data_IF_928441878709
#
_entry.id   IF_928441878709
#
_cell.length_a   1.000
_cell.length_b   1.000
_cell.length_c   1.000
_cell.angle_alpha   90.00
_cell.angle_beta   90.00
_cell.angle_gamma   90.00
#
_symmetry.space_group_name_H-M   'P 1'
#
loop_
_entity.id
_entity.type
_entity.pdbx_description
1 polymer ?
#
# COMPACT_ATOMS: atom_id res chain seq x y z
N UNK A 1 -23.70 9.96 -16.97
CA UNK A 1 -22.83 10.08 -15.60
C UNK A 1 -22.41 8.23 -15.24
N UNK A 2 -21.49 8.08 -15.62
CA UNK A 2 -21.67 6.72 -14.89
C UNK A 2 -21.33 6.21 -13.65
N UNK A 3 -22.34 6.20 -13.12
CA UNK A 3 -21.44 5.44 -11.27
C UNK A 3 -20.21 4.50 -11.10
N UNK A 4 -19.67 5.41 -10.39
CA UNK A 4 -17.99 4.38 -10.34
C UNK A 4 -18.42 3.80 -8.94
N UNK A 5 -18.12 2.11 -8.87
CA UNK A 5 -18.45 1.66 -8.14
C UNK A 5 -17.60 1.51 -6.99
N UNK A 6 -17.90 2.07 -5.95
CA UNK A 6 -16.63 2.17 -4.86
C UNK A 6 -16.55 1.14 -4.14
N UNK A 7 -15.09 0.32 -4.69
CA UNK A 7 -14.60 -0.84 -4.36
C UNK A 7 -14.44 -0.69 -2.50
N UNK A 8 -15.44 -0.49 -2.23
CA UNK A 8 -15.46 -0.33 -0.67
C UNK A 8 -14.56 -1.75 -0.26
N UNK A 9 -13.12 -1.44 0.11
CA UNK A 9 -12.33 -2.19 1.01
C UNK A 9 -12.61 -2.29 1.98
N UNK A 10 -13.00 -3.37 2.76
CA UNK A 10 -13.62 -3.38 3.98
C UNK A 10 -12.68 -3.73 4.95
N UNK A 11 -11.70 -2.64 5.65
CA UNK A 11 -10.89 -3.16 6.34
C UNK A 11 -11.91 -3.41 7.48
N UNK A 12 -11.99 -4.66 8.01
CA UNK A 12 -12.13 -5.86 9.04
C UNK A 12 -11.36 -5.44 10.46
N UNK A 13 -11.71 -4.55 11.18
CA UNK A 13 -11.54 -4.48 12.48
C UNK A 13 -11.79 -5.47 13.01
N UNK A 14 -10.79 -6.39 13.36
CA UNK A 14 -10.56 -7.75 14.68
C UNK A 14 -9.88 -6.57 15.25
N UNK A 15 -10.93 -6.47 16.69
CA UNK A 15 -10.71 -5.94 17.67
C UNK A 15 -10.26 -7.25 18.09
N UNK A 16 -9.08 -7.48 19.15
CA UNK A 16 -9.27 -9.03 19.86
C UNK A 16 -7.65 -9.25 20.03
N UNK A 17 -7.48 -9.08 21.36
CA UNK A 17 -6.48 -9.22 22.58
C UNK A 17 -5.04 -9.51 22.07
N UNK A 18 -4.19 -7.86 22.39
CA UNK A 18 -2.71 -8.06 22.96
C UNK A 18 -2.21 -8.71 21.95
N UNK A 19 -1.54 -8.67 21.08
CA UNK A 19 -0.92 -9.67 19.89
C UNK A 19 -0.41 -9.18 18.90
N UNK A 20 1.09 -9.53 18.55
CA UNK A 20 1.93 -8.67 18.13
C UNK A 20 0.72 -8.55 16.47
N UNK A 21 0.96 -7.41 15.76
CA UNK A 21 0.10 -7.24 14.71
C UNK A 21 1.27 -7.71 13.82
N UNK A 22 1.54 -9.19 13.01
CA UNK A 22 2.44 -9.81 12.69
C UNK A 22 2.64 -9.04 11.53
N UNK A 23 2.69 -7.80 10.95
CA UNK A 23 3.26 -7.52 9.30
C UNK A 23 3.27 -8.86 8.94
N UNK A 24 3.01 -9.69 7.30
CA UNK A 24 3.78 -10.52 6.11
C UNK A 24 5.42 -9.84 6.21
N UNK A 25 6.10 -11.10 5.99
CA UNK A 25 7.14 -10.79 5.20
C UNK A 25 7.74 -10.95 4.11
N UNK A 26 7.73 -9.95 3.27
CA UNK A 26 7.92 -9.63 2.19
C UNK A 26 8.44 -11.49 1.51
N UNK A 27 8.36 -11.64 0.37
CA UNK A 27 8.82 -13.24 -0.29
C UNK A 27 10.14 -12.83 -0.42
N UNK A 28 11.26 -13.72 -0.79
CA UNK A 28 12.57 -13.71 -1.12
C UNK A 28 12.79 -13.14 -3.00
N UNK A 29 11.53 -13.19 -3.87
CA UNK A 29 11.58 -12.20 -5.19
C UNK A 29 10.65 -11.36 -5.02
N UNK A 30 10.59 -10.50 -3.64
CA UNK A 30 9.85 -9.18 -4.21
C UNK A 30 10.77 -8.28 -4.57
N UNK A 31 10.96 -7.01 -4.55
CA UNK A 31 11.13 -6.05 -5.13
C UNK A 31 11.92 -5.23 -3.40
N UNK A 32 13.20 -4.89 -3.25
CA UNK A 32 13.42 -4.16 -2.04
C UNK A 32 12.51 -3.27 -1.69
N UNK A 33 12.57 -3.09 -0.89
CA UNK A 33 11.44 -1.72 0.08
C UNK A 33 12.26 -0.47 -0.95
N UNK A 34 13.50 -0.13 -0.82
CA UNK A 34 14.15 0.96 -1.28
C UNK A 34 13.75 1.24 -2.69
N UNK A 35 13.48 0.08 -3.51
CA UNK A 35 13.06 0.09 -4.81
C UNK A 35 11.91 0.73 -5.22
N UNK A 36 10.90 -0.07 -4.31
CA UNK A 36 9.67 0.17 -4.34
C UNK A 36 9.07 1.50 -3.91
N UNK A 37 9.83 2.66 -2.97
CA UNK A 37 10.14 3.45 -2.48
C UNK A 37 10.17 4.46 -3.55
N UNK A 38 11.18 3.98 -4.69
CA UNK A 38 11.57 4.69 -5.92
C UNK A 38 10.80 4.48 -7.03
N UNK A 39 10.01 3.41 -7.20
CA UNK A 39 8.79 3.59 -8.04
C UNK A 39 7.85 4.37 -7.33
N UNK A 40 7.25 4.34 -6.25
CA UNK A 40 6.23 4.69 -5.70
C UNK A 40 6.50 6.32 -5.96
N UNK A 41 7.73 6.89 -5.53
CA UNK A 41 8.83 8.20 -6.21
C UNK A 41 8.11 8.80 -7.36
N UNK A 42 8.42 7.85 -8.28
CA UNK A 42 8.31 8.39 -9.87
C UNK A 42 6.76 8.37 -9.93
N UNK A 43 6.06 8.01 -9.43
CA UNK A 43 4.37 8.15 -9.59
C UNK A 43 3.64 9.02 -8.86
N UNK A 44 4.64 9.60 -8.17
CA UNK A 44 4.22 11.08 -7.54
C UNK A 44 4.19 11.24 -6.30
N UNK A 45 4.48 10.35 -5.65
CA UNK A 45 4.30 10.06 -4.27
C UNK A 45 5.50 11.26 -3.56
N UNK A 46 5.57 11.97 -3.24
CA UNK A 46 6.59 12.97 -2.45
C UNK A 46 6.67 12.56 -0.89
N UNK A 47 6.46 11.68 -0.09
CA UNK A 47 6.52 11.04 1.24
C UNK A 47 5.98 9.39 0.92
N UNK A 48 6.25 8.46 1.50
CA UNK A 48 5.85 7.24 1.84
C UNK A 48 6.32 7.02 3.50
N UNK A 49 4.76 7.34 4.19
CA UNK A 49 4.87 7.20 5.96
C UNK A 49 4.56 5.23 6.35
N UNK A 50 4.35 4.73 5.49
CA UNK A 50 4.31 3.42 5.77
C UNK A 50 3.96 2.73 4.51
N UNK A 51 4.96 1.69 4.39
CA UNK A 51 5.03 0.30 3.66
C UNK A 51 5.44 -0.84 4.39
N UNK A 52 4.54 -1.81 4.28
CA UNK A 52 4.55 -3.11 4.71
C UNK A 52 4.29 -4.14 3.60
N UNK A 53 4.63 -5.72 3.68
CA UNK A 53 4.18 -6.56 3.04
C UNK A 53 2.69 -7.16 3.71
N UNK A 54 1.93 -7.40 3.02
CA UNK A 54 0.24 -7.68 3.41
C UNK A 54 -0.58 -8.32 2.30
N UNK A 55 -0.81 -9.65 2.63
CA UNK A 55 -2.03 -10.40 1.50
C UNK A 55 -1.20 -10.22 0.05
N UNK A 56 -0.03 -10.55 0.17
CA UNK A 56 0.51 -10.54 -1.42
C UNK A 56 1.27 -9.66 -2.09
N UNK A 57 0.80 -8.52 -1.36
CA UNK A 57 1.47 -7.24 -1.84
C UNK A 57 2.14 -6.14 -0.95
N UNK A 58 2.47 -5.27 -1.82
CA UNK A 58 3.30 -4.05 -0.39
C UNK A 58 1.84 -3.18 -0.18
N UNK A 59 1.50 -3.01 1.16
CA UNK A 59 0.26 -1.93 1.55
C UNK A 59 1.47 -0.76 1.90
N UNK A 60 0.23 0.34 1.73
CA UNK A 60 1.40 1.83 2.14
C UNK A 60 0.66 3.18 2.25
N UNK A 61 1.26 3.72 3.04
CA UNK A 61 0.42 4.91 2.86
C UNK A 61 1.56 5.89 2.38
N UNK A 62 1.46 7.23 1.90
CA UNK A 62 2.18 7.82 1.22
C UNK A 62 1.48 9.34 0.71
N UNK A 63 2.35 10.79 0.54
CA UNK A 63 1.40 11.68 0.12
C UNK A 63 1.58 11.88 -1.13
N UNK A 64 0.66 12.16 -2.10
CA UNK A 64 1.03 12.35 -3.49
C UNK A 64 0.02 13.81 -3.58
N UNK A 65 0.82 14.95 -4.49
CA UNK A 65 0.11 15.74 -4.59
C UNK A 65 -0.24 17.13 -3.85
N UNK A 66 0.35 16.58 -2.74
CA UNK A 66 -0.28 16.85 -1.07
C UNK A 66 -1.43 16.51 -0.45
N UNK A 67 -1.84 15.26 -0.96
CA UNK A 67 -2.88 14.68 -0.16
C UNK A 67 -2.32 13.42 0.53
N UNK A 68 -3.04 12.72 1.50
CA UNK A 68 -2.49 11.37 1.89
C UNK A 68 -3.17 10.01 1.33
N UNK A 69 -2.82 9.62 0.66
CA UNK A 69 -2.87 8.43 -0.31
C UNK A 69 -2.82 6.89 0.53
N UNK A 70 -3.38 6.13 0.62
CA UNK A 70 -3.41 4.53 1.23
C UNK A 70 -3.05 3.88 -0.68
N UNK A 71 -2.21 2.93 -0.47
CA UNK A 71 -1.77 2.41 -1.75
C UNK A 71 -1.60 1.04 -1.80
N UNK A 72 -1.80 0.31 -3.08
CA UNK A 72 -1.60 -1.35 -2.72
C UNK A 72 -0.58 -1.02 -4.00
N UNK A 73 0.51 -2.25 -4.18
CA UNK A 73 1.67 -1.90 -5.17
C UNK A 73 2.09 -3.55 -5.19
N UNK A 74 2.53 -4.11 -6.29
CA UNK A 74 3.29 -4.82 -7.02
C UNK A 74 4.68 -5.44 -6.54
N UNK A 75 4.54 -6.67 -5.74
CA UNK A 75 5.56 -6.98 -4.74
C UNK A 75 6.82 -7.22 -5.83
N UNK A 76 6.71 -6.94 -7.17
CA UNK A 76 8.07 -7.62 -8.15
C UNK A 76 8.37 -6.58 -8.99
N UNK A 77 7.47 -5.53 -8.87
CA UNK A 77 7.90 -4.63 -9.99
C UNK A 77 7.52 -3.10 -9.23
N UNK A 78 6.82 -3.17 -8.28
CA UNK A 78 6.72 -1.84 -7.42
C UNK A 78 5.54 -0.79 -8.09
N UNK A 79 4.62 -1.08 -9.28
CA UNK A 79 3.98 -0.85 -9.83
C UNK A 79 2.25 -0.70 -9.06
N UNK A 80 1.85 0.89 -8.85
CA UNK A 80 0.51 0.92 -8.44
C UNK A 80 -0.51 -0.09 -8.81
N UNK A 81 -1.43 -0.67 -7.80
CA UNK A 81 -1.92 -1.52 -8.10
C UNK A 81 -3.94 -1.12 -8.28
N UNK A 82 -3.47 -0.62 -6.77
CA UNK A 82 -4.86 0.64 -6.63
C UNK A 82 -4.38 1.43 -5.60
N UNK A 83 -4.96 2.68 -5.41
CA UNK A 83 -4.45 3.92 -4.79
C UNK A 83 -6.29 4.50 -4.39
N UNK A 84 -6.50 5.31 -2.73
CA UNK A 84 -7.64 5.87 -2.34
C UNK A 84 -6.70 6.68 -1.63
N UNK A 85 -7.73 7.99 -1.44
CA UNK A 85 -7.56 8.97 -0.59
C UNK A 85 -8.15 8.41 0.56
N UNK A 86 -6.63 8.70 1.96
CA UNK A 86 -6.95 8.36 3.15
C UNK A 86 -8.15 9.17 3.94
#
# INVERSE_FOLDING_TARGET
MRPIPILALALALNAGLAGFAVADQPGPDWLPIDQVKKALMAEGYTEITKLEADDGHWDGEGIKNGQKMKFDADPKTGAILGEVAD
#
